data_IF_726720617846
#
_entry.id   IF_726720617846
#
_cell.length_a   1.000
_cell.length_b   1.000
_cell.length_c   1.000
_cell.angle_alpha   90.00
_cell.angle_beta   90.00
_cell.angle_gamma   90.00
#
_symmetry.space_group_name_H-M   'P 1'
#
loop_
_entity.id
_entity.type
_entity.pdbx_description
1 polymer ?
#
# COMPACT_ATOMS: atom_id res chain seq x y z
N UNK A 1 -9.30 -16.49 -7.34
CA UNK A 1 -9.02 -17.18 -5.63
C UNK A 1 -7.61 -17.09 -5.18
N UNK A 2 -8.00 -16.07 -4.04
CA UNK A 2 -6.56 -16.01 -3.60
C UNK A 2 -6.42 -16.45 -2.18
N UNK A 3 -6.00 -18.22 -1.49
CA UNK A 3 -6.57 -18.36 -0.93
C UNK A 3 -4.67 -18.24 0.23
N UNK A 4 -5.30 -17.96 1.26
CA UNK A 4 -3.99 -17.75 2.22
C UNK A 4 -3.59 -19.21 2.55
N UNK A 5 -2.72 -19.77 3.20
CA UNK A 5 -1.59 -20.93 3.47
C UNK A 5 -2.17 -21.18 4.45
N UNK A 6 -3.13 -21.92 4.52
CA UNK A 6 -3.67 -22.77 6.05
C UNK A 6 -5.18 -22.30 6.79
N UNK A 7 -6.05 -21.14 5.88
CA UNK A 7 -7.20 -20.87 5.93
C UNK A 7 -8.39 -21.68 5.48
N UNK A 8 -9.01 -22.32 6.08
CA UNK A 8 -10.23 -22.93 5.58
C UNK A 8 -11.20 -21.63 4.32
N UNK A 9 -11.13 -22.45 3.24
CA UNK A 9 -11.94 -22.13 1.73
C UNK A 9 -12.93 -21.38 1.95
N UNK A 10 -13.72 -20.67 2.43
CA UNK A 10 -14.44 -19.81 2.55
C UNK A 10 -15.06 -19.46 1.30
N UNK A 11 -16.21 -20.13 0.32
CA UNK A 11 -16.91 -19.09 -0.55
C UNK A 11 -17.89 -18.43 -0.26
N UNK A 12 -17.87 -17.35 -0.27
CA UNK A 12 -19.35 -15.95 0.09
C UNK A 12 -19.73 -15.77 -1.94
N UNK A 13 -20.75 -15.02 -1.80
CA UNK A 13 -21.38 -14.97 -2.84
C UNK A 13 -22.02 -13.40 -2.50
N UNK A 14 -21.29 -12.44 -3.04
CA UNK A 14 -21.85 -10.92 -2.35
C UNK A 14 -21.82 -9.66 -3.79
N UNK A 15 -22.94 -9.58 -3.69
CA UNK A 15 -23.46 -8.21 -4.16
C UNK A 15 -22.61 -6.95 -3.51
N UNK A 16 -21.97 -6.22 -4.51
CA UNK A 16 -20.97 -5.02 -4.24
C UNK A 16 -20.86 -3.85 -4.86
N UNK A 17 -21.00 -2.68 -4.33
CA UNK A 17 -21.04 -1.71 -5.51
C UNK A 17 -19.40 -0.81 -5.02
N UNK A 18 -19.10 -0.19 -6.06
CA UNK A 18 -17.41 0.35 -5.73
C UNK A 18 -17.28 1.68 -6.91
N UNK A 19 -17.46 2.42 -5.94
CA UNK A 19 -16.98 4.17 -7.25
C UNK A 19 -15.29 4.24 -6.64
N UNK A 20 -14.62 4.95 -7.34
CA UNK A 20 -13.62 5.46 -7.41
C UNK A 20 -13.23 6.53 -8.04
N UNK A 21 -12.69 7.43 -7.42
CA UNK A 21 -12.11 8.89 -7.96
C UNK A 21 -10.48 9.48 -7.91
N UNK A 22 -10.37 9.83 -8.62
CA UNK A 22 -9.14 9.90 -8.87
C UNK A 22 -8.40 10.83 -9.45
N UNK A 23 -7.86 11.82 -8.74
CA UNK A 23 -7.47 13.05 -9.70
C UNK A 23 -5.43 13.43 -10.08
N UNK A 24 -5.14 13.62 -11.05
CA UNK A 24 -3.68 13.26 -11.24
C UNK A 24 -3.44 14.85 -11.54
N UNK A 25 -2.50 15.35 -11.01
CA UNK A 25 -2.25 16.72 -11.22
C UNK A 25 -0.59 16.63 -11.52
N UNK A 26 0.19 16.06 -12.09
CA UNK A 26 1.60 16.12 -11.86
C UNK A 26 2.25 16.51 -13.51
N UNK A 27 3.52 16.83 -13.99
CA UNK A 27 4.11 17.31 -15.42
C UNK A 27 4.17 16.44 -15.90
N UNK A 28 4.15 14.53 -15.84
CA UNK A 28 4.63 13.89 -16.62
C UNK A 28 3.79 12.57 -15.85
N UNK A 29 3.43 11.66 -16.63
CA UNK A 29 2.45 10.64 -16.14
C UNK A 29 2.66 9.48 -15.87
N UNK A 30 4.60 9.08 -16.39
CA UNK A 30 5.03 7.82 -16.32
C UNK A 30 6.43 8.16 -15.43
N UNK A 31 7.32 9.48 -15.23
CA UNK A 31 7.97 9.58 -14.45
C UNK A 31 7.69 11.29 -13.95
N UNK A 32 6.51 11.48 -13.03
CA UNK A 32 6.50 12.31 -12.29
C UNK A 32 7.38 12.94 -11.39
N UNK A 33 7.91 14.25 -11.54
CA UNK A 33 8.90 14.88 -10.95
C UNK A 33 8.58 16.11 -10.16
N UNK A 34 6.85 16.41 -10.34
CA UNK A 34 6.29 17.40 -9.38
C UNK A 34 4.67 17.26 -9.23
N UNK A 35 3.97 17.67 -9.13
CA UNK A 35 2.55 17.48 -8.50
C UNK A 35 2.16 16.94 -7.71
N UNK A 36 0.91 16.42 -7.33
CA UNK A 36 0.26 15.35 -6.85
C UNK A 36 -0.91 14.44 -7.32
N UNK A 37 -1.13 13.08 -6.97
CA UNK A 37 -1.87 12.29 -6.86
C UNK A 37 -2.75 11.91 -5.90
N UNK A 38 -4.19 12.15 -5.93
CA UNK A 38 -5.16 11.50 -5.20
C UNK A 38 -6.13 10.30 -5.50
N UNK A 39 -6.14 9.86 -4.76
CA UNK A 39 -7.37 8.64 -4.81
C UNK A 39 -8.43 8.45 -3.74
N UNK A 40 -9.37 8.20 -3.81
CA UNK A 40 -10.83 7.79 -3.13
C UNK A 40 -11.37 6.78 -3.47
N UNK A 41 -11.95 5.84 -2.64
CA UNK A 41 -12.41 4.79 -3.01
C UNK A 41 -13.66 4.46 -1.77
N UNK A 42 -15.10 4.26 -2.55
CA UNK A 42 -16.25 3.54 -2.01
C UNK A 42 -16.34 2.61 -2.21
N UNK A 43 -16.91 1.83 -1.42
CA UNK A 43 -17.30 0.44 -1.73
C UNK A 43 -17.98 -0.30 -0.31
N UNK A 44 -18.79 -1.28 -0.54
CA UNK A 44 -19.70 -2.05 -0.11
C UNK A 44 -20.76 -2.73 -0.67
N UNK A 45 -21.35 -3.69 0.59
CA UNK A 45 -22.74 -4.40 0.16
C UNK A 45 -23.53 -4.59 1.30
N UNK A 46 -24.70 -4.10 0.93
CA UNK A 46 -25.88 -4.76 2.15
C UNK A 46 -25.76 -6.53 2.16
N UNK A 47 -26.37 -6.36 3.47
CA UNK A 47 -26.46 -8.17 3.92
C UNK A 47 -27.11 -8.75 3.43
N UNK A 48 -28.60 -8.29 2.78
CA UNK A 48 -29.16 -8.74 1.83
C UNK A 48 -29.09 -9.45 0.27
N UNK A 49 -28.14 -8.81 -0.16
CA UNK A 49 -27.15 -9.51 -1.22
C UNK A 49 -26.10 -10.69 -0.95
N UNK A 50 -26.39 -11.36 -0.30
CA UNK A 50 -25.40 -12.64 0.12
C UNK A 50 -24.55 -12.55 1.22
N UNK A 51 -24.48 -11.27 1.61
CA UNK A 51 -23.12 -10.69 2.21
C UNK A 51 -23.51 -11.22 3.76
N UNK A 52 -22.63 -11.79 4.57
CA UNK A 52 -23.47 -12.47 6.07
C UNK A 52 -23.41 -11.18 6.92
N UNK A 53 -23.23 -9.92 6.46
CA UNK A 53 -23.10 -8.33 7.14
C UNK A 53 -22.89 -7.37 6.12
N UNK A 54 -23.63 -6.31 6.74
CA UNK A 54 -23.66 -4.84 6.18
C UNK A 54 -21.69 -4.43 6.13
N UNK A 55 -21.30 -4.01 5.25
CA UNK A 55 -20.13 -3.28 5.18
C UNK A 55 -19.90 -2.22 4.11
N UNK A 56 -19.17 -1.16 4.75
CA UNK A 56 -18.64 0.22 3.78
C UNK A 56 -16.82 0.40 4.05
N UNK A 57 -16.56 0.20 3.28
CA UNK A 57 -15.12 0.10 3.17
C UNK A 57 -14.41 1.72 2.48
N UNK A 58 -13.72 2.52 3.01
CA UNK A 58 -13.41 3.86 2.70
C UNK A 58 -11.80 3.35 2.52
N UNK A 59 -11.28 4.70 1.40
CA UNK A 59 -10.14 4.19 0.90
C UNK A 59 -9.58 5.43 0.59
N UNK A 60 -7.88 5.76 0.78
CA UNK A 60 -7.92 7.28 0.32
C UNK A 60 -5.78 7.19 0.21
N UNK A 61 -5.95 6.90 -1.02
CA UNK A 61 -4.13 7.74 -1.21
C UNK A 61 -4.25 8.84 -1.96
N UNK A 62 -2.98 9.58 -1.29
CA UNK A 62 -2.21 10.54 -1.59
C UNK A 62 -0.75 9.97 -2.33
N UNK A 63 -0.28 10.89 -3.12
CA UNK A 63 1.25 10.75 -3.57
C UNK A 63 1.42 12.20 -3.51
N UNK A 64 2.45 12.75 -3.44
CA UNK A 64 3.26 14.05 -3.42
C UNK A 64 4.70 14.20 -4.34
N UNK A 65 4.70 14.71 -5.28
CA UNK A 65 6.08 15.03 -5.73
C UNK A 65 6.42 16.08 -5.88
N UNK A 66 7.88 16.72 -5.48
CA UNK A 66 8.02 17.91 -4.59
C UNK A 66 9.53 17.88 -5.43
N UNK A 67 9.55 18.68 -6.60
CA UNK A 67 11.19 19.21 -7.15
C UNK A 67 11.76 19.93 -5.50
N UNK A 68 13.15 19.20 -5.18
CA UNK A 68 13.95 19.82 -4.69
C UNK A 68 15.26 20.83 -5.30
N UNK A 69 16.18 20.17 -5.66
CA UNK A 69 17.52 21.18 -6.45
C UNK A 69 17.93 20.23 -7.49
N UNK A 70 18.46 20.94 -8.20
CA UNK A 70 17.99 20.02 -10.00
C UNK A 70 17.47 19.28 -10.35
N UNK A 71 17.75 18.40 -10.57
CA UNK A 71 16.67 17.28 -10.68
C UNK A 71 16.42 16.57 -9.63
N UNK A 72 16.40 16.52 -9.02
CA UNK A 72 16.16 15.71 -7.28
C UNK A 72 14.62 15.74 -7.19
N UNK A 73 13.98 14.79 -6.19
CA UNK A 73 12.58 14.25 -6.44
C UNK A 73 12.56 14.38 -4.78
N UNK A 74 11.81 15.26 -3.73
CA UNK A 74 10.90 14.26 -2.84
C UNK A 74 9.85 13.98 -2.91
N UNK A 75 9.76 12.71 -2.52
CA UNK A 75 8.50 12.20 -2.50
C UNK A 75 7.64 11.61 -1.34
N UNK A 76 6.57 12.12 -1.20
CA UNK A 76 5.40 11.49 0.07
C UNK A 76 4.53 10.75 -0.79
N UNK A 77 4.28 9.75 0.18
CA UNK A 77 2.99 8.83 -0.24
C UNK A 77 2.66 8.42 0.99
N UNK A 78 1.04 8.52 1.10
CA UNK A 78 0.27 7.95 2.00
C UNK A 78 -1.37 7.11 1.72
N UNK A 79 -1.67 6.21 2.61
CA UNK A 79 -2.64 5.38 2.48
C UNK A 79 -2.95 5.73 4.09
N UNK A 80 -5.30 5.67 3.71
CA UNK A 80 -6.00 5.35 4.94
C UNK A 80 -6.76 4.70 4.28
N UNK A 81 -7.23 3.41 5.16
CA UNK A 81 -8.25 2.76 5.12
C UNK A 81 -9.16 2.37 6.18
N UNK A 82 -10.72 2.64 5.67
CA UNK A 82 -11.24 1.90 7.44
C UNK A 82 -12.51 0.95 6.27
N UNK A 83 -12.73 -0.24 7.40
CA UNK A 83 -13.98 -1.02 6.83
C UNK A 83 -14.86 -1.02 7.51
N UNK A 84 -15.92 -0.02 7.66
CA UNK A 84 -16.73 0.10 8.79
C UNK A 84 -18.00 -1.42 8.74
N UNK A 85 -17.85 -2.59 9.67
CA UNK A 85 -18.27 -3.24 9.63
C UNK A 85 -18.35 -4.09 11.11
N UNK A 86 -19.07 -4.95 11.79
CA UNK A 86 -19.68 -5.15 13.15
C UNK A 86 -18.30 -6.32 13.59
N UNK A 87 -17.99 -7.13 12.28
CA UNK A 87 -16.35 -7.64 12.62
C UNK A 87 -15.82 -7.85 11.21
N UNK A 88 -14.55 -8.22 11.10
CA UNK A 88 -14.21 -8.80 9.90
C UNK A 88 -14.14 -10.18 9.11
N UNK A 89 -15.17 -10.99 10.21
CA UNK A 89 -16.01 -12.19 9.76
C UNK A 89 -16.83 -11.66 8.52
N UNK A 90 -17.15 -12.43 7.72
CA UNK A 90 -18.42 -12.46 7.23
C UNK A 90 -18.16 -10.99 5.75
N UNK A 91 -16.97 -10.44 6.08
CA UNK A 91 -16.83 -9.65 5.08
C UNK A 91 -15.45 -10.00 4.22
N UNK A 92 -15.91 -9.99 2.86
CA UNK A 92 -15.16 -10.70 1.66
C UNK A 92 -13.44 -9.84 1.50
N UNK A 93 -12.67 -10.62 1.84
CA UNK A 93 -11.07 -9.96 1.99
C UNK A 93 -11.03 -9.37 0.57
N UNK A 94 -11.28 -9.08 -0.43
CA UNK A 94 -10.93 -7.93 -0.92
C UNK A 94 -11.36 -6.75 -0.82
N UNK A 95 -12.23 -6.43 0.82
CA UNK A 95 -12.51 -5.21 1.22
C UNK A 95 -12.10 -5.36 2.28
N UNK A 96 -11.20 -6.25 2.59
CA UNK A 96 -10.24 -5.70 4.19
C UNK A 96 -9.21 -5.47 3.06
N UNK A 97 -8.22 -4.90 4.61
CA UNK A 97 -6.49 -4.38 4.00
C UNK A 97 -5.81 -5.33 4.27
N UNK A 98 -4.46 -5.35 3.71
CA UNK A 98 -3.62 -5.45 4.00
C UNK A 98 -2.59 -5.11 3.47
N UNK A 99 -0.91 -5.09 3.74
CA UNK A 99 0.19 -4.11 3.35
C UNK A 99 1.40 -4.83 2.90
N UNK A 100 2.24 -4.06 2.93
CA UNK A 100 3.95 -4.55 2.77
C UNK A 100 4.22 -4.78 1.07
N UNK A 101 5.63 -4.39 0.82
CA UNK A 101 6.02 -4.73 -0.12
C UNK A 101 6.49 -3.31 -1.05
N UNK A 102 7.55 -3.57 -2.32
CA UNK A 102 7.82 -2.19 -2.74
C UNK A 102 6.89 -1.09 -2.77
N UNK A 103 5.24 -1.11 -3.04
CA UNK A 103 4.58 -0.31 -3.42
C UNK A 103 4.05 0.65 -1.94
N UNK A 104 4.23 0.25 -0.78
CA UNK A 104 3.63 0.59 0.88
C UNK A 104 4.79 0.49 1.87
N UNK A 105 5.18 -0.87 2.38
CA UNK A 105 6.31 -0.66 3.78
C UNK A 105 7.32 -1.76 3.14
N UNK A 106 8.64 -0.92 1.94
CA UNK A 106 9.43 -1.78 2.37
C UNK A 106 10.14 -2.14 3.07
N UNK A 107 10.45 -3.31 2.65
CA UNK A 107 11.66 -4.28 4.06
C UNK A 107 10.65 -5.37 4.52
N UNK A 108 9.38 -5.17 4.08
CA UNK A 108 8.10 -6.22 4.84
C UNK A 108 7.58 -7.25 3.02
N UNK A 109 7.64 -8.46 2.98
CA UNK A 109 7.08 -9.10 2.25
C UNK A 109 5.72 -8.67 1.69
N UNK A 110 5.79 -8.67 0.25
CA UNK A 110 3.88 -8.40 -0.48
C UNK A 110 2.86 -8.85 0.34
N UNK A 111 1.96 -8.06 0.60
CA UNK A 111 0.91 -7.79 1.64
C UNK A 111 1.04 -9.04 3.00
N UNK A 112 2.36 -8.43 3.27
CA UNK A 112 2.89 -9.67 4.57
C UNK A 112 1.93 -8.96 6.05
N UNK A 113 1.62 -7.72 6.22
CA UNK A 113 1.04 -7.10 7.14
C UNK A 113 -0.05 -6.91 6.89
N UNK A 114 -0.79 -7.60 8.34
CA UNK A 114 -2.21 -7.31 8.46
C UNK A 114 -2.45 -8.41 9.60
N UNK A 115 -3.77 -8.62 9.80
CA UNK A 115 -4.14 -9.35 10.68
C UNK A 115 -3.83 -11.07 11.32
N UNK A 116 -2.96 -11.62 11.90
CA UNK A 116 -2.65 -13.09 11.95
C UNK A 116 -3.92 -13.96 12.19
N UNK A 117 -4.13 -14.65 12.08
CA UNK A 117 -4.98 -15.80 12.11
C UNK A 117 -4.43 -17.25 11.60
N UNK A 118 -3.84 -17.94 12.84
CA UNK A 118 -2.89 -19.10 13.00
C UNK A 118 -1.52 -18.85 11.99
N UNK A 119 -1.41 -19.42 10.89
CA UNK A 119 0.10 -19.16 10.59
C UNK A 119 -0.26 -18.00 9.18
N UNK A 120 -1.80 -17.70 9.04
CA UNK A 120 -2.01 -16.93 7.61
C UNK A 120 -1.81 -15.58 8.41
N UNK A 121 -1.53 -14.74 7.39
CA UNK A 121 -2.06 -13.03 7.66
C UNK A 121 -3.29 -12.32 6.24
N UNK A 122 -4.36 -12.54 7.51
CA UNK A 122 -5.43 -12.00 6.44
C UNK A 122 -5.66 -10.60 6.66
N UNK A 123 -6.58 -9.81 5.93
CA UNK A 123 -6.87 -8.46 6.29
C UNK A 123 -7.35 -7.91 6.95
N UNK A 124 -7.39 -6.81 8.19
CA UNK A 124 -7.50 -6.37 8.68
C UNK A 124 -9.09 -5.04 8.48
N UNK A 125 -9.55 -4.17 9.37
CA UNK A 125 -10.65 -3.89 8.51
C UNK A 125 -9.87 -2.11 8.76
N UNK A 126 -8.82 -2.01 8.99
CA UNK A 126 -7.89 -0.57 9.39
C UNK A 126 -6.72 -0.60 8.24
N UNK A 127 -6.27 0.39 7.69
CA UNK A 127 -5.29 0.34 6.74
C UNK A 127 -4.23 1.90 7.58
N UNK A 128 -3.05 2.22 7.53
CA UNK A 128 -2.29 3.44 7.75
C UNK A 128 -1.12 3.01 7.47
N UNK A 129 -0.43 3.98 6.01
CA UNK A 129 0.84 3.92 5.71
C UNK A 129 1.81 4.93 5.16
N UNK A 130 2.63 5.44 5.59
CA UNK A 130 3.35 6.42 5.24
C UNK A 130 4.79 6.09 4.37
N UNK A 131 4.92 6.92 3.27
CA UNK A 131 6.47 7.13 3.22
C UNK A 131 7.35 8.14 2.53
N UNK A 132 8.62 8.40 2.72
CA UNK A 132 9.00 9.67 2.31
C UNK A 132 10.60 9.21 1.60
N UNK A 133 10.60 9.31 0.57
CA UNK A 133 11.74 9.23 -0.48
C UNK A 133 12.39 10.19 -1.20
N UNK A 134 13.38 10.29 -1.08
CA UNK A 134 14.66 11.46 -1.73
C UNK A 134 15.15 10.71 -2.84
N UNK A 135 15.19 11.31 -3.83
CA UNK A 135 16.05 10.88 -5.15
C UNK A 135 16.48 11.76 -5.71
N UNK A 136 18.19 11.31 -6.10
CA UNK A 136 19.09 12.16 -6.10
C UNK A 136 19.85 11.23 -8.12
N UNK A 137 19.50 12.29 -8.96
CA UNK A 137 19.39 12.13 -10.11
C UNK A 137 21.10 12.70 -10.75
N UNK A 138 21.97 11.97 -10.48
CA UNK A 138 23.64 11.93 -10.67
C UNK A 138 23.85 12.10 -12.36
N UNK A 139 22.61 11.73 -12.92
CA UNK A 139 22.94 11.48 -14.75
C UNK A 139 21.48 11.65 -14.93
N UNK A 140 21.25 12.18 -16.71
CA UNK A 140 19.81 12.27 -17.08
C UNK A 140 18.92 10.69 -16.58
N UNK A 141 19.44 9.60 -16.48
CA UNK A 141 18.78 8.33 -16.68
C UNK A 141 19.24 7.64 -15.67
N UNK A 142 20.03 7.73 -14.66
CA UNK A 142 20.39 7.15 -13.28
C UNK A 142 20.59 8.26 -11.80
N UNK A 143 19.76 7.54 -11.07
CA UNK A 143 19.28 8.02 -9.94
C UNK A 143 19.40 7.01 -8.95
N UNK A 144 19.69 7.73 -7.59
CA UNK A 144 19.63 7.10 -6.53
C UNK A 144 18.24 7.35 -5.68
N UNK A 145 18.20 6.31 -4.30
CA UNK A 145 16.77 7.37 -3.73
C UNK A 145 17.55 6.23 -2.17
N UNK A 146 17.18 6.94 -1.22
CA UNK A 146 17.05 6.88 0.17
C UNK A 146 15.55 7.38 0.69
N UNK A 147 15.09 5.98 1.56
CA UNK A 147 13.56 6.17 2.08
C UNK A 147 13.17 5.52 3.45
N UNK A 148 12.24 6.20 3.59
CA UNK A 148 11.87 5.49 4.94
C UNK A 148 9.98 5.04 4.77
N UNK A 149 9.30 4.18 5.42
CA UNK A 149 8.08 3.83 4.82
C UNK A 149 7.55 3.40 6.14
N UNK A 150 6.65 3.30 6.48
CA UNK A 150 5.59 2.94 7.88
C UNK A 150 4.62 2.80 7.42
N UNK A 151 3.83 1.38 8.68
CA UNK A 151 2.75 1.51 8.12
C UNK A 151 2.60 0.33 8.71
N UNK A 152 0.78 -0.04 8.66
CA UNK A 152 0.23 -1.74 9.00
C UNK A 152 -1.18 -1.20 8.92
N UNK A 153 -1.59 -3.16 8.71
CA UNK A 153 -3.08 -3.03 8.68
C UNK A 153 -3.75 -3.61 9.94
N UNK A 154 -4.52 -3.54 10.17
CA UNK A 154 -5.27 -4.08 11.75
C UNK A 154 -6.49 -4.55 11.69
N UNK A 155 -6.90 -5.11 12.70
CA UNK A 155 -8.57 -4.90 12.95
C UNK A 155 -9.04 -3.92 13.62
N UNK A 156 -8.02 -3.18 14.62
CA UNK A 156 -9.11 -2.24 15.27
C UNK A 156 -7.24 -1.14 15.72
N UNK A 157 -7.87 0.32 15.84
CA UNK A 157 -6.98 1.19 16.53
C UNK A 157 -6.05 0.85 17.42
N UNK A 158 -6.63 -0.14 18.60
CA UNK A 158 -5.62 -0.49 19.53
C UNK A 158 -4.57 -1.90 19.15
N UNK A 159 -4.46 -2.49 17.68
CA UNK A 159 -3.92 -3.80 17.33
C UNK A 159 -3.12 -3.30 16.37
N UNK A 160 -2.79 -1.90 15.67
CA UNK A 160 -1.89 -1.03 15.38
C UNK A 160 -0.31 -1.59 15.68
N UNK A 161 0.29 -2.15 15.20
CA UNK A 161 1.67 -2.76 15.14
C UNK A 161 2.52 -1.95 13.87
N UNK A 162 2.70 -0.56 14.42
CA UNK A 162 3.70 0.02 13.21
C UNK A 162 4.38 -0.28 12.85
N UNK A 163 4.88 -0.63 11.92
CA UNK A 163 6.15 -1.64 11.16
C UNK A 163 6.79 -0.72 10.36
N UNK A 164 7.96 -0.11 10.74
CA UNK A 164 9.13 0.43 9.46
C UNK A 164 9.80 -0.05 9.01
N UNK A 165 9.96 0.09 7.77
CA UNK A 165 11.05 -0.68 6.92
C UNK A 165 11.68 1.06 6.25
N UNK A 166 13.15 1.13 5.82
CA UNK A 166 14.11 1.88 5.49
C UNK A 166 15.18 1.14 4.01
N UNK A 167 15.85 2.74 3.75
CA UNK A 167 16.53 1.88 2.81
C UNK A 167 17.56 2.90 1.26
N UNK A 168 18.11 2.03 0.42
CA UNK A 168 18.44 2.82 -0.36
C UNK A 168 18.20 2.11 -1.76
N UNK A 169 18.07 2.53 -2.85
CA UNK A 169 17.65 2.04 -4.10
C UNK A 169 18.27 2.84 -5.39
N UNK A 170 18.15 2.26 -6.38
CA UNK A 170 18.76 2.48 -7.73
C UNK A 170 17.34 2.91 -8.27
N UNK A 171 17.54 4.38 -9.25
CA UNK A 171 16.73 4.58 -10.28
C UNK A 171 17.27 4.95 -11.48
N UNK A 172 16.64 4.00 -12.59
CA UNK A 172 16.62 4.36 -13.86
C UNK A 172 15.60 4.87 -14.69
N UNK A 173 16.16 5.58 -15.68
CA UNK A 173 14.85 6.38 -16.94
C UNK A 173 15.04 5.65 -18.02
N UNK A 174 14.49 4.06 -17.58
CA UNK A 174 15.08 3.08 -19.29
C UNK A 174 14.33 3.72 -20.82
N UNK A 175 14.69 3.39 -21.42
CA UNK A 175 13.59 3.56 -22.81
C UNK A 175 11.57 3.11 -22.93
N UNK A 176 11.63 1.79 -21.54
CA UNK A 176 10.71 1.15 -21.81
C UNK A 176 9.44 2.10 -20.41
N UNK A 177 10.78 2.99 -19.64
CA UNK A 177 9.97 3.18 -18.65
C UNK A 177 10.55 3.53 -17.16
N UNK A 178 10.09 4.17 -16.16
CA UNK A 178 11.16 4.18 -15.04
C UNK A 178 11.17 2.51 -14.37
N UNK A 179 11.88 3.04 -13.69
CA UNK A 179 12.50 1.35 -12.98
C UNK A 179 13.36 1.54 -12.06
N UNK A 180 13.00 0.96 -10.73
CA UNK A 180 13.36 0.98 -9.47
C UNK A 180 13.97 -0.80 -8.70
N UNK A 181 15.01 -0.37 -8.05
CA UNK A 181 15.74 -1.59 -7.37
C UNK A 181 15.72 -1.23 -5.65
N UNK A 182 15.16 -1.61 -5.19
CA UNK A 182 15.72 -1.28 -3.72
C UNK A 182 15.77 -1.95 -2.86
N UNK A 183 16.67 -1.83 -2.31
CA UNK A 183 17.19 -2.62 -1.02
C UNK A 183 16.67 -2.60 0.47
N UNK A 184 16.12 -2.98 1.21
CA UNK A 184 15.11 -2.11 2.03
C UNK A 184 15.21 -3.17 3.57
N UNK A 185 15.41 -2.44 4.67
CA UNK A 185 15.85 -2.87 6.21
C UNK A 185 14.10 -3.12 6.50
N UNK A 186 13.59 -3.90 6.93
CA UNK A 186 12.12 -4.25 7.76
C UNK A 186 12.85 -4.01 9.27
N UNK A 187 12.88 -2.90 10.16
CA UNK A 187 13.49 -2.91 10.73
C UNK A 187 12.77 -3.74 12.41
N UNK A 188 11.30 -4.25 12.62
CA UNK A 188 11.17 -5.25 13.18
C UNK A 188 11.39 -6.74 12.92
N UNK A 189 11.36 -7.14 12.11
CA UNK A 189 11.80 -8.37 11.78
C UNK A 189 13.12 -8.85 11.31
N UNK A 190 14.26 -7.43 11.48
CA UNK A 190 15.26 -7.61 11.41
C UNK A 190 15.78 -8.41 10.00
N UNK A 191 15.07 -8.07 8.54
CA UNK A 191 15.53 -8.74 7.48
C UNK A 191 15.61 -7.19 6.34
N UNK A 192 16.95 -7.91 5.60
CA UNK A 192 16.76 -7.19 4.33
C UNK A 192 15.99 -7.80 2.98
N UNK A 193 15.56 -7.19 2.62
CA UNK A 193 14.74 -7.50 1.10
C UNK A 193 15.23 -6.60 0.01
N UNK A 194 15.00 -7.40 -1.12
CA UNK A 194 14.87 -6.75 -2.23
C UNK A 194 13.71 -6.40 -2.80
N UNK A 195 13.13 -4.90 -3.80
CA UNK A 195 12.47 -4.69 -4.02
C UNK A 195 12.36 -4.04 -5.42
N UNK A 196 11.36 -4.42 -6.59
CA UNK A 196 11.59 -3.93 -8.01
C UNK A 196 10.35 -3.27 -7.88
N UNK A 197 10.02 -2.09 -8.46
CA UNK A 197 9.39 -1.56 -9.07
C UNK A 197 9.21 -0.75 -10.41
#
# INVERSE_FOLDING_TARGET
>A
KIEPAGGESRTSNTLTANWTWIKRAVNDLLDPTDGYLLEFQVGGGPEIALAEQDFLRLYSRFVRYQPVRGSDVFIVRGEAGVTLAESRAGVPQAFLFRTGGAQSVRGYDYLSLGVKDGDATVGGRYLATASAEYVHWFKPQWGTAVFVDAGDAADSGADFDLRVGYGVGARWRSPAGPLAIDLAWGHQERSLRLHFG
#
